data_IF_328932704014
#
_entry.id   IF_328932704014
#
_cell.length_a   1.000
_cell.length_b   1.000
_cell.length_c   1.000
_cell.angle_alpha   90.00
_cell.angle_beta   90.00
_cell.angle_gamma   90.00
#
_symmetry.space_group_name_H-M   'P 1'
#
loop_
_entity.id
_entity.type
_entity.pdbx_description
1 polymer ?
#
# COMPACT_ATOMS: atom_id res chain seq x y z
N UNK A 1 -28.11 30.73 19.33
CA UNK A 1 -29.36 29.59 18.63
C UNK A 1 -28.15 28.48 17.63
N UNK A 2 -26.95 29.73 16.80
CA UNK A 2 -26.12 29.35 15.87
C UNK A 2 -24.82 28.42 16.33
N UNK A 3 -24.30 28.07 17.45
CA UNK A 3 -23.76 27.80 18.38
C UNK A 3 -24.40 26.28 19.02
N UNK A 4 -25.48 25.98 18.71
CA UNK A 4 -25.93 24.80 19.14
C UNK A 4 -26.01 23.67 18.13
N UNK A 5 -26.37 24.30 17.39
CA UNK A 5 -26.32 23.67 15.60
C UNK A 5 -24.69 23.10 15.26
N UNK A 6 -24.12 24.07 15.99
CA UNK A 6 -22.24 23.41 15.26
C UNK A 6 -22.10 21.93 15.99
N UNK A 7 -22.84 22.05 17.97
CA UNK A 7 -22.45 20.94 18.59
C UNK A 7 -23.25 20.12 18.01
N UNK A 8 -24.42 19.83 17.71
CA UNK A 8 -25.04 18.83 17.54
C UNK A 8 -24.56 18.24 16.02
N UNK A 9 -24.10 19.17 15.16
CA UNK A 9 -23.45 18.64 13.73
C UNK A 9 -22.07 17.77 14.63
N UNK A 10 -21.61 17.99 15.30
CA UNK A 10 -20.10 17.21 15.68
C UNK A 10 -20.56 16.28 16.57
N UNK A 11 -21.46 15.74 17.28
CA UNK A 11 -22.22 14.61 17.95
C UNK A 11 -22.73 13.66 17.39
N UNK A 12 -22.96 13.94 16.25
CA UNK A 12 -23.42 12.67 14.83
C UNK A 12 -22.46 12.11 14.52
N UNK A 13 -21.24 12.12 14.48
CA UNK A 13 -19.68 11.50 13.92
C UNK A 13 -19.25 10.50 14.48
N UNK A 14 -19.67 9.64 15.48
CA UNK A 14 -19.45 8.35 16.38
C UNK A 14 -19.99 7.17 16.20
N UNK A 15 -19.58 6.11 15.52
CA UNK A 15 -20.07 4.99 15.40
C UNK A 15 -21.24 4.51 16.69
N UNK A 16 -21.94 3.18 16.40
CA UNK A 16 -22.87 2.66 16.64
C UNK A 16 -21.80 2.45 18.47
N UNK A 17 -20.66 2.09 18.45
CA UNK A 17 -19.75 1.78 19.65
C UNK A 17 -19.19 3.18 19.93
N UNK A 18 -19.66 4.45 19.82
CA UNK A 18 -19.04 5.67 20.35
C UNK A 18 -17.12 5.97 19.75
N UNK A 19 -16.78 5.24 18.77
CA UNK A 19 -15.46 5.70 18.29
C UNK A 19 -16.00 6.87 16.95
N UNK A 20 -14.90 8.09 16.85
CA UNK A 20 -15.06 8.62 15.75
C UNK A 20 -14.62 7.72 14.15
N UNK A 21 -15.83 8.53 13.57
CA UNK A 21 -15.87 7.92 12.26
C UNK A 21 -14.79 8.38 11.05
N UNK A 22 -13.97 8.26 10.71
CA UNK A 22 -12.72 8.79 9.94
C UNK A 22 -13.50 9.09 8.40
N UNK A 23 -13.02 10.57 8.37
CA UNK A 23 -13.40 11.13 6.96
C UNK A 23 -12.52 11.08 5.93
N UNK A 24 -12.90 10.50 4.93
CA UNK A 24 -11.52 10.76 3.51
C UNK A 24 -12.63 11.34 2.69
N UNK A 25 -11.10 12.04 2.20
CA UNK A 25 -10.90 12.52 1.18
C UNK A 25 -10.50 11.36 -0.20
N UNK A 26 -10.77 11.02 -0.69
CA UNK A 26 -10.34 10.14 -2.16
C UNK A 26 -9.84 10.49 -3.38
N UNK A 27 -8.67 10.59 -3.50
CA UNK A 27 -8.14 10.98 -5.31
C UNK A 27 -7.93 9.80 -5.75
N UNK A 28 -8.59 10.25 -7.01
CA UNK A 28 -8.98 9.12 -8.22
C UNK A 28 -10.00 8.43 -8.11
N UNK A 29 -11.14 9.08 -7.54
CA UNK A 29 -12.55 8.22 -7.32
C UNK A 29 -12.84 8.29 -8.34
N UNK A 30 -13.22 8.19 -9.57
CA UNK A 30 -13.15 7.74 -10.74
C UNK A 30 -12.17 6.43 -11.34
N UNK A 31 -11.09 6.05 -11.08
CA UNK A 31 -10.81 5.07 -11.46
C UNK A 31 -11.27 3.79 -10.66
N UNK A 32 -10.88 2.58 -11.37
CA UNK A 32 -11.36 1.36 -10.95
C UNK A 32 -10.97 1.35 -9.49
N UNK A 33 -9.59 1.26 -8.54
CA UNK A 33 -9.28 1.42 -7.17
C UNK A 33 -10.36 2.11 -6.57
N UNK A 34 -10.62 3.43 -6.97
CA UNK A 34 -11.75 4.08 -6.41
C UNK A 34 -12.70 3.83 -6.29
N UNK A 35 -13.54 3.00 -7.02
CA UNK A 35 -14.73 2.50 -7.18
C UNK A 35 -15.02 1.64 -6.20
N UNK A 36 -13.61 0.97 -6.07
CA UNK A 36 -13.47 -0.68 -5.19
C UNK A 36 -13.43 0.18 -3.55
N UNK A 37 -12.93 1.25 -3.47
CA UNK A 37 -12.74 1.85 -1.81
C UNK A 37 -14.00 2.74 -1.74
N UNK A 38 -14.78 3.22 -2.71
CA UNK A 38 -16.06 3.63 -2.52
C UNK A 38 -16.66 2.74 -1.78
N UNK A 39 -16.65 1.63 -3.00
CA UNK A 39 -17.82 0.41 -2.62
C UNK A 39 -17.58 0.00 -0.55
N UNK A 40 -15.94 -0.34 -0.77
CA UNK A 40 -15.84 -0.69 0.57
C UNK A 40 -16.01 -0.16 1.87
N UNK A 41 -16.16 1.16 1.75
CA UNK A 41 -16.44 2.03 2.41
C UNK A 41 -17.77 2.25 2.54
N UNK A 42 -18.43 2.12 1.86
CA UNK A 42 -20.24 1.93 1.75
C UNK A 42 -20.62 0.94 2.77
N UNK A 43 -20.01 0.04 2.94
CA UNK A 43 -20.05 -0.81 3.64
C UNK A 43 -19.31 -1.32 5.17
N UNK A 44 -18.94 -0.69 5.30
CA UNK A 44 -18.25 0.28 7.08
C UNK A 44 -18.69 0.95 7.96
N UNK A 45 -18.48 0.83 8.68
CA UNK A 45 -19.03 1.85 9.90
C UNK A 45 -18.25 2.38 10.66
N UNK A 46 -16.99 2.99 10.49
CA UNK A 46 -15.75 3.03 11.24
C UNK A 46 -15.15 4.35 9.92
N UNK A 47 -15.45 4.42 9.23
CA UNK A 47 -15.19 5.51 7.84
C UNK A 47 -16.16 6.03 6.88
N UNK A 48 -16.07 7.13 6.40
CA UNK A 48 -16.92 7.34 5.16
C UNK A 48 -15.86 8.17 4.32
N UNK A 49 -16.72 8.34 3.43
CA UNK A 49 -15.89 9.32 1.99
C UNK A 49 -16.68 10.47 2.17
N UNK A 50 -16.07 11.65 2.81
CA UNK A 50 -16.83 13.34 2.61
C UNK A 50 -16.78 13.55 1.39
N UNK A 51 -15.39 13.54 0.20
CA UNK A 51 -15.24 14.22 -0.73
C UNK A 51 -14.42 13.26 -1.99
N UNK A 52 -14.58 13.38 -3.23
CA UNK A 52 -13.94 12.88 -4.23
C UNK A 52 -12.95 13.88 -4.81
N UNK A 53 -12.12 13.12 -5.56
CA UNK A 53 -11.13 13.77 -6.66
C UNK A 53 -10.52 13.21 -7.61
N UNK A 54 -11.14 13.82 -8.99
CA UNK A 54 -10.39 13.22 -10.41
C UNK A 54 -10.53 13.92 -11.01
N UNK A 55 -9.93 13.86 -12.26
CA UNK A 55 -9.64 14.99 -13.49
C UNK A 55 -11.24 14.37 -14.39
N UNK A 56 -11.44 13.57 -14.74
CA UNK A 56 -12.68 12.72 -14.72
C UNK A 56 -14.21 13.01 -14.41
N UNK A 57 -14.54 13.96 -13.06
CA UNK A 57 -15.74 13.96 -12.56
C UNK A 57 -16.81 13.96 -13.40
N UNK A 58 -17.72 13.18 -13.39
CA UNK A 58 -18.81 13.64 -13.86
C UNK A 58 -19.89 13.28 -12.37
N UNK A 59 -21.16 14.31 -13.07
CA UNK A 59 -21.82 14.82 -11.99
C UNK A 59 -23.08 13.64 -11.58
N UNK A 60 -22.52 12.56 -11.65
CA UNK A 60 -23.98 11.23 -11.86
C UNK A 60 -23.23 10.10 -10.98
N UNK A 61 -22.02 9.84 -10.82
CA UNK A 61 -20.94 8.92 -9.98
C UNK A 61 -20.59 8.55 -8.76
N UNK A 62 -21.39 9.70 -8.02
CA UNK A 62 -20.45 9.92 -6.60
C UNK A 62 -21.46 10.25 -5.48
N UNK A 63 -21.89 9.15 -4.56
CA UNK A 63 -22.86 9.63 -3.44
C UNK A 63 -22.14 10.41 -2.47
N UNK A 64 -20.84 10.96 -3.10
CA UNK A 64 -20.30 12.23 -1.99
C UNK A 64 -20.16 13.25 -3.12
N UNK A 65 -19.47 14.61 -2.77
CA UNK A 65 -19.05 16.02 -3.36
C UNK A 65 -18.25 15.27 -4.46
N UNK A 66 -17.65 15.53 -5.62
CA UNK A 66 -16.63 15.35 -6.35
C UNK A 66 -15.97 16.39 -7.16
N UNK A 67 -14.76 16.86 -7.22
CA UNK A 67 -14.09 18.01 -7.49
C UNK A 67 -12.97 17.84 -8.39
N UNK A 68 -12.59 18.29 -9.67
CA UNK A 68 -11.63 18.32 -10.64
C UNK A 68 -10.31 18.55 -9.78
N UNK A 69 -9.86 19.23 -8.70
CA UNK A 69 -8.67 19.79 -8.11
C UNK A 69 -8.86 19.27 -6.48
N UNK A 70 -8.05 19.06 -5.94
CA UNK A 70 -8.26 18.82 -4.21
C UNK A 70 -8.33 20.46 -3.78
N UNK A 71 -7.48 21.53 -4.03
CA UNK A 71 -7.50 22.43 -3.94
C UNK A 71 -9.34 23.35 -3.66
N UNK A 72 -10.21 23.03 -4.42
CA UNK A 72 -11.72 22.45 -4.64
C UNK A 72 -12.25 22.10 -3.04
N UNK A 73 -11.63 21.05 -2.62
CA UNK A 73 -12.22 20.82 -1.46
C UNK A 73 -12.59 21.26 -0.26
N UNK A 74 -13.85 21.41 0.27
CA UNK A 74 -14.20 22.67 1.60
C UNK A 74 -14.62 21.87 2.26
N UNK A 75 -14.95 19.88 2.21
CA UNK A 75 -15.02 19.15 3.24
C UNK A 75 -14.34 18.79 4.22
N UNK A 76 -14.09 19.08 5.76
CA UNK A 76 -13.86 18.67 6.68
C UNK A 76 -13.47 17.42 6.80
N UNK A 77 -12.30 16.81 6.72
CA UNK A 77 -11.43 15.49 6.69
C UNK A 77 -10.22 15.28 7.47
N UNK A 78 -10.52 13.51 8.03
CA UNK A 78 -9.46 13.70 9.01
C UNK A 78 -8.20 12.76 8.20
N UNK A 79 -8.44 11.99 6.46
CA UNK A 79 -7.27 11.72 5.81
C UNK A 79 -7.86 11.80 4.65
N UNK A 80 -6.47 11.90 3.64
CA UNK A 80 -6.52 11.34 2.45
C UNK A 80 -6.03 10.09 1.62
N UNK A 81 -6.87 9.68 1.19
CA UNK A 81 -6.16 8.37 0.53
C UNK A 81 -6.05 8.90 -1.24
N UNK A 82 -4.84 8.64 -1.73
CA UNK A 82 -4.58 8.97 -3.00
C UNK A 82 -4.46 7.62 -3.77
N UNK A 83 -4.91 7.38 -4.93
CA UNK A 83 -5.12 6.41 -5.99
C UNK A 83 -5.13 7.03 -7.53
N UNK A 84 -4.51 7.85 -7.30
CA UNK A 84 -4.79 8.97 -8.50
C UNK A 84 -3.21 8.81 -9.38
N UNK A 85 -2.37 9.48 -9.48
CA UNK A 85 -1.45 9.73 -10.79
C UNK A 85 0.06 10.62 -9.87
N UNK A 86 1.21 10.27 -10.23
CA UNK A 86 2.27 10.80 -9.73
C UNK A 86 2.44 12.54 -9.72
N UNK A 87 1.40 12.78 -10.47
CA UNK A 87 1.66 14.60 -10.78
C UNK A 87 1.26 15.16 -9.95
N UNK A 88 0.10 14.25 -8.84
CA UNK A 88 -0.61 14.86 -7.65
C UNK A 88 -0.02 15.05 -6.75
N UNK A 89 1.21 14.20 -6.35
CA UNK A 89 1.76 14.28 -5.33
C UNK A 89 2.35 16.02 -4.64
N UNK A 90 2.98 16.60 -5.26
CA UNK A 90 3.01 18.15 -4.83
C UNK A 90 1.53 18.62 -3.97
N UNK A 91 0.45 18.68 -5.42
CA UNK A 91 -0.93 19.27 -4.80
C UNK A 91 -1.26 18.30 -3.40
N UNK A 92 -1.15 17.58 -3.14
CA UNK A 92 -1.87 16.80 -1.90
C UNK A 92 -1.10 16.82 -0.60
N UNK A 93 0.13 17.40 -0.73
CA UNK A 93 1.08 17.77 0.37
C UNK A 93 1.20 19.14 0.83
N UNK A 94 0.59 19.91 -0.24
CA UNK A 94 0.62 21.44 0.00
C UNK A 94 -1.06 21.60 0.86
N UNK A 95 -1.67 20.90 -0.21
CA UNK A 95 -3.34 21.22 0.32
C UNK A 95 -3.27 20.18 1.91
N UNK A 96 -2.33 19.06 2.49
CA UNK A 96 -2.50 18.59 3.48
C UNK A 96 -1.72 19.18 4.46
N UNK A 97 -0.63 19.85 4.04
CA UNK A 97 -0.26 20.67 5.45
C UNK A 97 -1.27 22.04 5.73
N UNK A 98 -1.67 22.75 4.77
CA UNK A 98 -2.88 24.06 4.88
C UNK A 98 -4.00 23.88 5.37
N UNK A 99 -3.88 22.71 5.52
CA UNK A 99 -5.13 21.91 6.14
C UNK A 99 -4.99 21.49 7.82
N UNK A 100 -3.74 21.82 8.76
CA UNK A 100 -3.29 21.30 9.35
C UNK A 100 -2.50 20.00 9.53
N UNK A 101 -2.04 19.43 8.53
CA UNK A 101 -1.25 18.42 8.47
C UNK A 101 -2.19 17.29 8.26
N UNK A 102 -3.37 17.13 7.81
CA UNK A 102 -4.22 16.01 7.32
C UNK A 102 -3.31 15.28 7.14
N UNK A 103 -3.25 13.72 7.50
CA UNK A 103 -2.97 12.47 6.83
C UNK A 103 -3.03 12.22 5.40
N UNK A 104 -1.73 11.72 5.06
CA UNK A 104 -1.98 11.23 3.76
C UNK A 104 -1.26 10.09 3.38
N UNK A 105 -2.42 9.16 3.39
CA UNK A 105 -2.08 7.67 2.81
C UNK A 105 -2.01 7.65 0.97
N UNK A 106 -0.69 7.39 0.57
CA UNK A 106 -0.11 7.30 -0.64
C UNK A 106 0.02 6.04 -1.66
N UNK A 107 -0.90 5.90 -2.39
CA UNK A 107 -1.30 4.74 -2.98
C UNK A 107 -0.76 4.69 -4.43
N UNK A 108 -0.35 5.87 -4.97
CA UNK A 108 -0.23 6.21 -6.21
C UNK A 108 1.25 5.57 -6.37
N UNK A 109 1.57 4.55 -7.34
CA UNK A 109 2.93 4.16 -8.02
C UNK A 109 3.47 4.84 -8.86
N UNK A 110 4.62 4.93 -9.11
CA UNK A 110 5.57 5.47 -10.56
C UNK A 110 6.00 6.82 -9.87
N UNK A 111 6.59 7.18 -8.28
CA UNK A 111 7.03 7.96 -8.01
C UNK A 111 8.83 7.70 -8.69
N UNK A 112 8.93 9.17 -9.22
CA UNK A 112 10.31 9.61 -9.23
C UNK A 112 11.64 9.35 -7.84
N UNK A 113 12.66 9.52 -8.06
CA UNK A 113 13.18 10.25 -7.15
C UNK A 113 13.14 10.94 -6.31
N UNK A 114 12.87 12.09 -6.86
CA UNK A 114 12.87 13.41 -6.35
C UNK A 114 11.87 13.50 -5.66
N UNK A 115 10.21 12.69 -6.32
CA UNK A 115 9.21 12.61 -5.90
C UNK A 115 9.32 11.59 -4.57
N UNK A 116 9.87 10.88 -4.27
CA UNK A 116 10.02 9.97 -3.29
C UNK A 116 10.75 10.81 -2.06
N UNK A 117 12.04 12.03 -2.41
CA UNK A 117 12.45 12.54 -1.28
C UNK A 117 11.65 13.51 -0.81
N UNK A 118 10.83 14.22 -2.19
CA UNK A 118 9.67 15.17 -1.71
C UNK A 118 8.89 14.63 -0.64
N UNK A 119 8.33 13.47 -0.69
CA UNK A 119 7.44 12.86 0.34
C UNK A 119 8.36 12.48 1.42
N UNK A 120 9.07 11.78 1.83
CA UNK A 120 10.34 11.76 2.74
C UNK A 120 10.44 12.84 3.37
N UNK A 121 10.88 13.92 2.88
CA UNK A 121 11.40 15.29 3.37
C UNK A 121 9.45 15.92 3.88
N UNK A 122 8.39 15.66 3.54
CA UNK A 122 7.08 16.33 3.82
C UNK A 122 6.95 15.47 5.16
N UNK A 123 7.15 13.83 5.82
CA UNK A 123 7.01 13.61 6.62
C UNK A 123 7.73 13.73 7.77
N UNK A 124 8.38 14.48 7.55
CA UNK A 124 9.11 15.46 9.17
C UNK A 124 8.07 16.41 9.83
N UNK A 125 7.52 16.94 8.63
CA UNK A 125 6.36 17.84 9.13
C UNK A 125 4.66 17.25 9.25
N UNK A 126 4.43 16.19 8.31
CA UNK A 126 3.08 15.76 7.92
C UNK A 126 3.22 14.23 8.50
N UNK A 127 2.37 13.72 8.78
CA UNK A 127 1.90 12.05 8.86
C UNK A 127 1.27 11.89 7.08
N UNK A 128 2.79 10.87 6.94
CA UNK A 128 2.17 9.94 5.76
C UNK A 128 2.84 8.79 5.66
N UNK A 129 1.68 8.05 5.37
CA UNK A 129 1.61 7.14 5.08
C UNK A 129 2.16 6.06 3.54
N UNK A 130 3.07 5.55 2.96
CA UNK A 130 3.56 5.23 2.25
C UNK A 130 4.33 3.60 1.96
N UNK A 131 3.21 3.38 1.59
CA UNK A 131 4.37 1.57 1.05
C UNK A 131 3.94 1.04 -0.12
N UNK A 132 5.19 0.21 -0.97
CA UNK A 132 5.15 -0.37 -2.41
C UNK A 132 4.25 -1.18 -2.25
N UNK A 133 4.04 -1.71 -1.85
CA UNK A 133 2.35 -3.11 -1.52
C UNK A 133 1.76 -2.56 -0.55
N UNK A 134 -0.05 -2.50 -1.13
CA UNK A 134 -1.00 -2.52 0.02
C UNK A 134 -1.36 -3.18 0.59
N UNK A 135 -1.06 -4.80 0.25
CA UNK A 135 -1.71 -5.70 0.42
C UNK A 135 -1.43 -5.96 2.09
N UNK A 136 -2.09 -6.39 3.09
CA UNK A 136 -1.57 -6.77 4.44
C UNK A 136 -0.61 -7.97 4.46
N UNK A 137 -1.45 -9.33 3.92
CA UNK A 137 -0.98 -10.71 3.06
C UNK A 137 0.45 -10.37 2.93
N UNK A 138 0.76 -9.84 1.91
CA UNK A 138 2.27 -9.39 1.53
C UNK A 138 3.05 -8.51 2.73
N UNK A 139 2.67 -7.58 3.81
CA UNK A 139 3.38 -7.31 4.11
C UNK A 139 3.40 -8.27 5.65
N UNK A 140 2.54 -9.12 6.03
CA UNK A 140 2.86 -9.87 7.34
C UNK A 140 3.83 -11.21 6.47
N UNK A 141 3.73 -11.44 4.82
CA UNK A 141 4.43 -12.64 4.63
C UNK A 141 5.98 -12.03 4.14
N UNK A 142 6.17 -10.49 4.29
CA UNK A 142 7.68 -9.82 4.32
C UNK A 142 8.22 -10.33 5.84
N UNK A 143 7.48 -10.12 6.82
CA UNK A 143 7.94 -9.89 8.37
C UNK A 143 7.91 -11.48 8.74
N UNK A 144 7.33 -12.34 8.39
CA UNK A 144 7.20 -14.07 8.42
C UNK A 144 8.45 -14.13 7.49
N UNK A 145 8.82 -13.91 6.56
CA UNK A 145 10.10 -14.28 5.53
C UNK A 145 11.15 -13.76 6.48
N UNK A 146 11.33 -13.00 6.71
CA UNK A 146 12.41 -12.06 7.70
C UNK A 146 12.96 -12.97 9.04
N UNK A 147 12.22 -13.36 9.50
CA UNK A 147 12.14 -14.13 10.67
C UNK A 147 12.15 -15.45 10.42
N UNK A 148 12.02 -16.33 9.49
CA UNK A 148 12.13 -17.51 8.65
C UNK A 148 13.42 -17.08 8.76
N UNK A 149 14.18 -16.32 7.84
CA UNK A 149 15.10 -16.06 7.12
C UNK A 149 16.59 -16.08 8.37
N UNK A 150 16.41 -15.31 9.23
CA UNK A 150 16.87 -15.02 10.73
C UNK A 150 17.37 -16.46 11.56
N UNK A 151 16.12 -17.15 11.65
CA UNK A 151 15.89 -18.75 12.56
C UNK A 151 16.86 -19.74 11.46
N UNK A 152 16.52 -19.67 10.69
CA UNK A 152 16.86 -20.81 9.44
C UNK A 152 18.54 -20.62 8.96
N UNK A 153 19.08 -19.51 8.74
CA UNK A 153 20.60 -19.14 8.43
C UNK A 153 20.72 -19.51 6.98
N UNK A 154 22.48 -20.09 7.11
CA UNK A 154 22.80 -19.98 6.04
C UNK A 154 22.62 -21.62 5.41
N UNK A 155 22.29 -22.65 6.29
CA UNK A 155 21.63 -24.03 5.63
C UNK A 155 20.49 -24.00 5.04
N UNK A 156 19.62 -22.94 5.05
CA UNK A 156 18.74 -22.97 4.15
C UNK A 156 18.75 -22.40 2.67
N UNK A 157 18.67 -22.63 1.97
CA UNK A 157 19.09 -22.12 0.28
C UNK A 157 17.37 -21.23 -0.04
N UNK A 158 17.10 -19.75 -0.22
CA UNK A 158 16.22 -18.87 -0.34
C UNK A 158 16.01 -18.78 -1.84
N UNK A 159 14.77 -19.51 -2.48
CA UNK A 159 14.00 -19.23 -3.97
C UNK A 159 13.15 -18.61 -3.89
N UNK A 160 12.51 -17.14 -4.38
CA UNK A 160 11.68 -16.78 -4.53
C UNK A 160 10.74 -17.16 -5.78
N UNK A 161 9.46 -17.44 -6.31
CA UNK A 161 8.64 -17.57 -7.44
C UNK A 161 7.28 -17.02 -7.09
N UNK A 162 7.61 -15.99 -8.45
CA UNK A 162 6.20 -15.31 -8.37
C UNK A 162 5.08 -15.49 -9.43
N UNK A 163 4.09 -15.25 -9.83
CA UNK A 163 3.04 -15.85 -11.35
C UNK A 163 2.21 -14.72 -11.08
N UNK A 164 1.78 -13.87 -12.32
CA UNK A 164 1.11 -13.04 -12.77
C UNK A 164 0.44 -13.29 -14.59
N UNK A 165 -0.77 -12.71 -14.42
CA UNK A 165 -1.09 -12.57 -15.99
C UNK A 165 -0.08 -12.63 -17.38
N UNK A 166 -0.64 -13.13 -18.25
CA UNK A 166 0.53 -12.74 -19.53
C UNK A 166 0.37 -11.49 -20.07
N UNK A 167 -0.41 -10.54 -19.36
CA UNK A 167 -0.31 -9.08 -19.82
C UNK A 167 1.09 -8.38 -18.82
N UNK A 168 1.48 -8.91 -17.84
CA UNK A 168 2.04 -8.51 -16.78
C UNK A 168 3.72 -7.88 -17.42
N UNK A 169 4.16 -6.92 -17.79
CA UNK A 169 5.40 -6.27 -18.53
C UNK A 169 6.89 -6.59 -17.81
N UNK A 170 6.44 -6.16 -16.40
CA UNK A 170 7.76 -6.24 -15.75
C UNK A 170 7.77 -7.46 -15.14
N UNK A 171 9.15 -8.47 -15.41
CA UNK A 171 10.16 -9.33 -14.77
C UNK A 171 11.52 -9.54 -14.05
N UNK A 172 11.19 -9.87 -12.75
CA UNK A 172 10.36 -10.28 -11.76
C UNK A 172 9.54 -8.77 -11.12
N UNK A 173 8.36 -9.01 -10.67
CA UNK A 173 7.36 -8.24 -9.91
C UNK A 173 7.70 -7.57 -9.10
N UNK A 174 7.19 -6.09 -8.76
CA UNK A 174 8.02 -5.21 -7.64
C UNK A 174 7.93 -5.51 -6.15
N UNK A 175 6.57 -6.68 -6.25
CA UNK A 175 6.44 -7.62 -4.91
C UNK A 175 7.77 -8.87 -4.72
N UNK A 176 8.17 -9.54 -5.42
CA UNK A 176 9.44 -9.90 -5.45
C UNK A 176 10.43 -10.02 -5.48
N UNK A 177 10.63 -8.51 -6.17
CA UNK A 177 12.05 -7.62 -5.50
C UNK A 177 11.62 -6.96 -3.97
N UNK A 178 10.80 -6.89 -3.68
CA UNK A 178 10.61 -5.90 -2.50
C UNK A 178 10.36 -7.27 -1.09
N UNK A 179 10.39 -8.29 -1.45
CA UNK A 179 10.85 -9.80 -0.93
C UNK A 179 12.01 -9.83 -0.56
N UNK A 180 12.93 -10.11 -1.55
CA UNK A 180 14.52 -10.29 -1.97
C UNK A 180 14.73 -9.62 -1.11
N UNK A 181 14.85 -8.10 -1.22
CA UNK A 181 15.26 -6.99 -0.50
C UNK A 181 15.22 -7.25 0.86
N UNK A 182 14.21 -7.44 1.06
CA UNK A 182 13.89 -7.85 2.55
C UNK A 182 14.21 -8.98 3.55
N UNK A 183 14.47 -9.80 2.26
CA UNK A 183 15.42 -10.87 2.93
C UNK A 183 16.77 -10.80 3.00
N UNK A 184 17.67 -9.99 1.94
CA UNK A 184 19.37 -9.64 2.08
C UNK A 184 19.06 -8.94 2.96
N UNK A 185 18.33 -8.00 3.75
CA UNK A 185 18.17 -6.64 4.53
C UNK A 185 18.70 -7.39 5.86
N UNK A 186 18.42 -8.77 5.95
CA UNK A 186 18.12 -9.90 7.34
C UNK A 186 19.53 -10.78 7.01
N UNK A 187 20.07 -10.95 6.12
CA UNK A 187 21.65 -12.10 6.17
C UNK A 187 22.49 -11.51 6.03
N UNK A 188 23.50 -12.36 6.16
CA UNK A 188 25.03 -11.92 6.62
C UNK A 188 25.62 -12.00 5.27
N UNK A 189 26.10 -10.83 5.18
CA UNK A 189 27.10 -10.95 3.99
C UNK A 189 26.32 -10.58 2.97
N UNK A 190 27.12 -10.60 1.62
CA UNK A 190 26.96 -9.93 0.43
C UNK A 190 25.81 -10.82 -0.51
N UNK A 191 24.51 -10.63 -1.00
CA UNK A 191 23.11 -11.22 -1.45
C UNK A 191 23.16 -11.00 -2.84
N UNK A 192 23.36 -12.18 -4.08
CA UNK A 192 23.12 -11.75 -5.10
C UNK A 192 21.51 -12.59 -5.91
N UNK A 193 21.14 -12.19 -6.09
CA UNK A 193 20.08 -11.94 -7.17
C UNK A 193 20.18 -12.64 -8.45
N UNK A 194 19.73 -14.13 -8.56
CA UNK A 194 19.77 -15.03 -9.63
C UNK A 194 18.37 -15.02 -10.05
N UNK A 195 18.41 -14.68 -11.23
CA UNK A 195 17.06 -14.76 -12.31
C UNK A 195 17.04 -16.12 -13.51
N UNK A 196 18.44 -16.49 -13.72
CA UNK A 196 18.19 -17.31 -14.96
C UNK A 196 19.38 -18.03 -14.36
N UNK A 197 19.20 -19.37 -14.45
CA UNK A 197 20.29 -20.35 -13.82
C UNK A 197 21.24 -21.07 -15.02
N UNK A 198 19.92 -21.05 -16.37
CA UNK A 198 20.51 -21.45 -17.57
C UNK A 198 21.94 -21.06 -18.22
N UNK A 199 22.14 -19.58 -18.16
CA UNK A 199 22.79 -18.75 -18.47
C UNK A 199 24.49 -19.10 -17.54
N UNK A 200 24.51 -19.99 -16.63
CA UNK A 200 25.62 -20.49 -15.90
C UNK A 200 25.24 -21.98 -15.62
N UNK A 201 26.23 -22.58 -15.99
CA UNK A 201 26.59 -24.20 -15.64
C UNK A 201 27.85 -23.99 -14.47
N UNK A 202 26.73 -24.04 -13.15
CA UNK A 202 27.18 -24.11 -12.25
C UNK A 202 26.36 -24.59 -10.57
N UNK A 203 26.87 -24.84 -9.67
CA UNK A 203 26.30 -24.97 -8.64
C UNK A 203 25.78 -23.70 -7.87
N UNK A 204 24.67 -24.33 -7.02
CA UNK A 204 24.49 -22.59 -6.15
C UNK A 204 25.30 -22.82 -5.62
N UNK A 205 25.25 -21.14 -5.12
CA UNK A 205 25.93 -20.64 -3.68
C UNK A 205 25.27 -20.25 -3.24
N UNK A 206 26.05 -19.89 -1.92
CA UNK A 206 25.13 -19.64 -0.69
C UNK A 206 24.70 -18.45 -0.57
N UNK A 207 25.31 -17.39 -1.37
CA UNK A 207 25.43 -15.80 -1.20
C UNK A 207 23.58 -15.65 -2.35
N UNK A 208 23.56 -16.67 -3.25
CA UNK A 208 22.59 -16.63 -3.82
C UNK A 208 21.03 -16.39 -3.39
N UNK A 209 20.00 -15.73 -3.54
CA UNK A 209 18.27 -15.66 -4.01
C UNK A 209 17.94 -15.74 -5.28
N UNK A 210 17.28 -16.83 -5.69
CA UNK A 210 16.73 -17.15 -6.75
C UNK A 210 15.43 -16.20 -6.84
N UNK A 211 15.19 -15.87 -8.00
CA UNK A 211 13.79 -14.80 -8.30
C UNK A 211 13.32 -15.70 -9.70
N UNK A 212 12.63 -16.32 -9.34
CA UNK A 212 11.32 -16.96 -10.83
C UNK A 212 10.47 -16.52 -11.51
N UNK A 213 9.86 -15.86 -12.68
CA UNK A 213 8.87 -15.44 -13.03
C UNK A 213 8.12 -16.47 -13.90
N UNK A 214 6.88 -16.37 -13.57
CA UNK A 214 5.88 -16.90 -14.28
C UNK A 214 4.85 -16.00 -14.93
N UNK A 215 4.72 -16.36 -16.39
CA UNK A 215 3.29 -15.62 -16.69
C UNK A 215 2.41 -16.51 -17.20
N UNK A 216 0.98 -16.54 -17.34
CA UNK A 216 -0.21 -17.28 -17.96
C UNK A 216 -1.10 -16.91 -17.18
N UNK A 217 -2.08 -16.53 -18.56
CA UNK A 217 -3.21 -16.64 -18.16
C UNK A 217 -4.15 -15.61 -17.55
N UNK A 218 -4.67 -15.03 -16.27
CA UNK A 218 -5.39 -14.08 -15.75
C UNK A 218 -4.96 -14.12 -14.60
N UNK A 219 -3.75 -15.04 -14.11
CA UNK A 219 -2.83 -15.18 -12.35
C UNK A 219 -3.27 -13.69 -11.90
N UNK A 220 -3.82 -12.87 -11.14
CA UNK A 220 -3.73 -11.98 -10.11
C UNK A 220 -2.46 -11.58 -9.86
N UNK A 221 -1.51 -12.16 -8.93
CA UNK A 221 -0.57 -12.24 -8.65
C UNK A 221 -0.10 -13.21 -7.16
N UNK A 222 0.85 -13.80 -7.50
CA UNK A 222 1.39 -15.11 -6.37
C UNK A 222 2.19 -14.89 -6.00
N UNK A 223 3.12 -15.36 -5.11
CA UNK A 223 4.18 -14.90 -4.36
C UNK A 223 4.89 -16.33 -3.46
N UNK A 224 5.80 -17.06 -3.43
CA UNK A 224 6.24 -17.47 -2.94
C UNK A 224 7.79 -17.61 -2.61
N UNK A 225 8.07 -17.93 -1.44
CA UNK A 225 8.96 -18.03 -0.61
C UNK A 225 10.01 -19.19 -0.14
N UNK A 226 10.77 -19.50 -0.57
CA UNK A 226 11.16 -21.16 -0.46
C UNK A 226 11.78 -21.27 0.25
N UNK A 227 12.29 -21.90 1.07
CA UNK A 227 13.34 -22.13 2.68
C UNK A 227 13.61 -23.34 1.96
N UNK A 228 14.47 -23.85 1.34
CA UNK A 228 15.26 -25.51 1.34
C UNK A 228 16.33 -25.43 2.06
N UNK A 229 16.10 -26.20 3.00
CA UNK A 229 17.40 -27.15 3.65
C UNK A 229 17.96 -28.31 3.51
N UNK A 230 18.30 -29.51 4.43
CA UNK A 230 18.62 -30.47 4.16
C UNK A 230 17.52 -31.38 4.61
N UNK A 231 16.96 -31.93 4.10
CA UNK A 231 15.76 -32.69 4.11
C UNK A 231 14.53 -32.33 4.52
N UNK A 232 14.40 -30.73 4.47
CA UNK A 232 12.91 -30.51 4.71
C UNK A 232 12.89 -29.19 4.03
N UNK A 233 11.64 -28.79 3.48
CA UNK A 233 11.27 -27.28 2.73
C UNK A 233 10.20 -26.43 3.38
N UNK A 234 10.58 -25.12 3.63
CA UNK A 234 9.88 -24.72 4.30
C UNK A 234 8.88 -23.25 3.15
N UNK A 235 7.95 -23.09 2.59
CA UNK A 235 7.49 -22.30 1.85
C UNK A 235 6.37 -21.43 2.84
N UNK A 236 6.56 -20.34 2.20
CA UNK A 236 5.39 -19.35 2.27
C UNK A 236 4.73 -18.74 1.32
N UNK A 237 3.80 -18.58 1.17
CA UNK A 237 2.97 -18.60 0.02
C UNK A 237 1.69 -17.48 0.41
N UNK A 238 1.79 -16.77 -0.61
CA UNK A 238 0.47 -15.91 -1.02
C UNK A 238 -0.47 -15.59 -2.25
N UNK A 239 -1.42 -15.79 -2.49
CA UNK A 239 -2.13 -15.76 -3.64
C UNK A 239 -3.25 -14.67 -3.59
N UNK A 240 -2.94 -13.58 -4.45
CA UNK A 240 -4.00 -12.51 -4.45
C UNK A 240 -5.74 -13.15 -5.18
N UNK A 241 -6.68 -13.05 -4.73
CA UNK A 241 -7.54 -13.54 -5.91
C UNK A 241 -8.33 -12.24 -6.55
N UNK A 242 -8.25 -11.38 -6.05
CA UNK A 242 -8.33 -9.52 -6.68
C UNK A 242 -7.58 -8.91 -6.80
N UNK A 243 -7.83 -7.26 -7.20
CA UNK A 243 -6.77 -6.14 -6.80
C UNK A 243 -7.33 -5.68 -5.39
N UNK A 244 -9.03 -5.63 -4.98
CA UNK A 244 -9.65 -5.11 -3.97
C UNK A 244 -8.98 -5.45 -2.79
N UNK A 245 -7.99 -6.60 -2.62
CA UNK A 245 -7.10 -6.60 -1.17
C UNK A 245 -6.31 -5.29 -1.24
N UNK A 246 -5.77 -4.35 -2.12
CA UNK A 246 -5.14 -3.26 -1.94
C UNK A 246 -5.76 -1.79 -1.63
N UNK A 247 -7.37 -1.83 -1.98
CA UNK A 247 -8.39 -0.93 -1.50
C UNK A 247 -8.36 -1.20 0.20
N UNK A 248 -8.80 -3.00 0.15
CA UNK A 248 -8.91 -3.00 1.78
C UNK A 248 -7.49 -2.63 2.97
N UNK A 249 -6.42 -3.09 2.02
CA UNK A 249 -5.19 -2.18 2.72
C UNK A 249 -5.15 -0.45 3.19
N UNK A 250 -5.72 0.58 2.03
CA UNK A 250 -5.51 1.69 2.00
C UNK A 250 -6.34 1.75 2.80
N UNK A 251 -8.01 1.59 2.82
CA UNK A 251 -8.87 1.86 3.55
C UNK A 251 -8.36 1.78 5.62
N UNK A 252 -7.49 0.67 5.67
CA UNK A 252 -7.31 0.28 7.18
C UNK A 252 -6.35 1.09 7.49
N UNK A 253 -5.28 1.46 6.47
CA UNK A 253 -4.19 2.57 6.46
C UNK A 253 -4.51 4.09 7.08
N UNK A 254 -5.70 4.41 6.54
CA UNK A 254 -7.06 5.68 6.25
C UNK A 254 -7.08 5.72 7.80
N UNK A 255 -7.80 4.78 8.15
CA UNK A 255 -7.86 4.76 9.52
C UNK A 255 -7.32 4.51 10.70
N UNK A 256 -6.24 3.71 10.43
CA UNK A 256 -4.84 3.82 11.29
C UNK A 256 -4.08 5.39 11.74
N UNK A 257 -4.07 5.82 10.55
CA UNK A 257 -3.36 7.28 10.18
C UNK A 257 -4.38 8.40 10.56
N UNK A 258 -5.42 8.04 10.66
CA UNK A 258 -6.50 9.53 11.45
C UNK A 258 -5.77 9.53 13.04
N UNK A 259 -5.76 11.13 13.36
CA UNK A 259 -5.10 11.24 14.44
C UNK A 259 -3.69 11.09 14.47
N UNK A 260 -2.82 10.65 13.81
CA UNK A 260 -1.15 10.37 13.77
C UNK A 260 -0.64 11.69 13.58
N UNK A 261 0.20 12.12 14.01
CA UNK A 261 1.23 12.74 14.34
C UNK A 261 2.35 12.95 13.11
N UNK A 262 3.00 13.88 12.61
CA UNK A 262 3.87 13.70 11.67
C UNK A 262 5.08 12.60 11.62
N UNK A 263 5.33 11.78 10.68
CA UNK A 263 6.33 11.06 10.54
C UNK A 263 5.82 10.25 9.31
N UNK A 264 6.67 9.26 8.78
CA UNK A 264 6.62 8.50 7.78
C UNK A 264 6.02 6.79 7.78
N UNK A 265 4.95 6.49 7.77
CA UNK A 265 4.53 5.21 7.89
C UNK A 265 4.39 4.49 6.64
N UNK A 266 4.29 3.00 7.10
CA UNK A 266 4.47 1.82 5.98
C UNK A 266 3.23 0.56 6.56
N UNK A 267 3.32 -0.18 5.74
CA UNK A 267 2.50 -1.24 6.11
C UNK A 267 2.88 -2.30 7.13
N UNK A 268 3.94 -1.69 7.18
CA UNK A 268 4.72 -2.65 9.03
C UNK A 268 4.22 -2.12 9.56
N UNK A 269 3.67 -1.10 9.85
CA UNK A 269 3.03 -0.53 10.94
C UNK A 269 1.46 -1.06 11.57
N UNK A 270 0.66 -1.87 11.04
CA UNK A 270 -0.16 -2.41 10.44
C UNK A 270 -0.24 -4.33 10.89
N UNK A 271 1.00 -4.30 10.77
CA UNK A 271 1.24 -5.86 10.88
C UNK A 271 1.81 -6.69 12.62
#
# INVERSE_FOLDING_TARGET
LHLSIRRQRQMCIRDRNGRKMTRIILCGCCGKMGHFITQLVSERTDCEIVAGVDLNVNAQTASYPAYTSIDQVTEAADVIIDFSHPSLLTPILHYAAEKGGIPAVLCTTGYTAEQTAELTKASETQPIFYSRNMSLGINLMLELAKKAAKVLGDQFDIEIVEKHHNQKIDAPSGTALMLADALASVRDGETQYMYDRHAQRKKREKSEIGIHSVRGGTIVGEHEVIFAGNNEVITLSHSAQSKELFAVGAVNAAVFMSGKGPGLYDMSALV
#
